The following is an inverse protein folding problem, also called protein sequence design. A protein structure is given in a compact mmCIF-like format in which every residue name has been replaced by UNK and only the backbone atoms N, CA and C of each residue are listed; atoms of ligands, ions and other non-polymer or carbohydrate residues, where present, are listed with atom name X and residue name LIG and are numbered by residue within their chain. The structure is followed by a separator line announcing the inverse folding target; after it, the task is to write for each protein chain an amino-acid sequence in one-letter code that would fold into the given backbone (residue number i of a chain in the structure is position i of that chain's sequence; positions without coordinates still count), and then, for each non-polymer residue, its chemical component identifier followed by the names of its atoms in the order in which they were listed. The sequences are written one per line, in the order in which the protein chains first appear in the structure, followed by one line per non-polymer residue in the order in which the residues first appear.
data_IF_156421560180
#
_entry.id   IF_156421560180
#
_cell.length_a   1.000
_cell.length_b   1.000
_cell.length_c   1.000
_cell.angle_alpha   90.00
_cell.angle_beta   90.00
_cell.angle_gamma   90.00
#
_symmetry.space_group_name_H-M   'P 1'
#
loop_
_entity.id
_entity.type
_entity.pdbx_description
1 polymer ?
#
# COMPACT_ATOMS: atom_id res chain seq x y z
N UNK A 1 -21.19 -0.42 3.76
CA UNK A 1 -20.13 -1.30 3.62
C UNK A 1 -19.32 -0.72 4.88
N UNK A 2 -19.20 0.49 5.59
CA UNK A 2 -18.62 1.10 6.53
C UNK A 2 -18.85 0.10 8.53
N UNK A 3 -19.92 -0.30 8.15
CA UNK A 3 -20.76 -0.62 8.98
C UNK A 3 -20.09 -2.41 9.49
N UNK A 4 -19.49 -2.55 8.50
CA UNK A 4 -18.65 -4.14 8.29
C UNK A 4 -16.98 -3.90 8.56
N UNK A 5 -16.04 -2.54 8.30
CA UNK A 5 -15.28 -2.49 8.64
C UNK A 5 -15.21 -2.46 9.49
N UNK A 6 -13.65 -2.64 10.47
CA UNK A 6 -12.71 -2.53 11.84
C UNK A 6 -12.61 -1.02 11.39
N UNK A 7 -13.21 -0.13 12.17
CA UNK A 7 -12.61 1.08 12.03
C UNK A 7 -12.03 1.21 13.94
N UNK A 8 -11.34 0.85 14.18
CA UNK A 8 -10.59 0.67 15.63
C UNK A 8 -10.13 1.92 15.88
N UNK A 9 -9.91 3.02 15.41
CA UNK A 9 -9.63 3.97 15.18
C UNK A 9 -10.47 5.22 14.73
N UNK A 10 -10.57 6.38 15.38
CA UNK A 10 -11.30 7.60 15.46
C UNK A 10 -11.44 8.59 14.39
N UNK A 11 -12.53 8.23 13.31
CA UNK A 11 -12.65 9.07 12.05
C UNK A 11 -13.23 10.07 12.54
N UNK A 12 -12.49 11.56 11.99
CA UNK A 12 -13.12 13.02 12.15
C UNK A 12 -13.69 13.78 10.77
N UNK A 13 -13.68 14.14 11.20
CA UNK A 13 -14.30 14.97 10.02
C UNK A 13 -13.49 16.31 9.19
N UNK A 14 -11.83 16.29 10.23
CA UNK A 14 -10.82 16.83 9.53
C UNK A 14 -10.13 15.95 9.21
N UNK A 15 -10.10 14.05 9.51
CA UNK A 15 -9.27 13.64 8.56
C UNK A 15 -9.33 13.11 7.28
N UNK A 16 -7.80 13.08 7.04
CA UNK A 16 -7.32 12.56 5.37
C UNK A 16 -7.85 11.29 4.82
N UNK A 17 -8.81 11.09 3.76
CA UNK A 17 -8.44 9.59 3.76
C UNK A 17 -8.22 9.53 2.12
N UNK A 18 -7.26 8.60 2.23
CA UNK A 18 -6.98 7.90 0.86
C UNK A 18 -7.95 6.82 0.26
N UNK A 19 -8.55 6.15 -0.43
CA UNK A 19 -8.84 5.25 -0.89
C UNK A 19 -8.30 4.31 -2.26
N UNK A 20 -7.25 3.16 -2.12
CA UNK A 20 -6.40 2.35 -2.76
C UNK A 20 -6.87 1.41 -3.58
N UNK A 21 -7.61 1.32 -4.49
CA UNK A 21 -8.57 -0.33 -5.49
C UNK A 21 -8.20 0.08 -6.66
N UNK A 22 -9.07 -0.77 -7.28
CA UNK A 22 -9.00 -1.07 -8.94
C UNK A 22 -7.30 -1.54 -9.50
N UNK A 23 -6.72 -2.32 -8.35
CA UNK A 23 -4.80 -3.07 -8.61
C UNK A 23 -5.70 -3.81 -9.99
N UNK A 24 -4.63 -3.40 -10.80
CA UNK A 24 -4.87 -4.63 -11.85
C UNK A 24 -3.01 -4.91 -12.48
N UNK A 25 -3.03 -6.06 -12.88
CA UNK A 25 -1.93 -6.27 -13.64
C UNK A 25 -1.92 -5.79 -15.52
N UNK A 26 -0.89 -4.85 -15.83
CA UNK A 26 -1.09 -4.37 -17.32
C UNK A 26 -1.30 -5.31 -17.93
N UNK A 27 -0.21 -6.71 -18.05
CA UNK A 27 -0.68 -7.78 -19.60
C UNK A 27 -1.51 -8.33 -19.52
N UNK A 28 -2.49 -8.30 -18.21
CA UNK A 28 -3.66 -9.20 -18.42
C UNK A 28 -5.07 -7.99 -18.65
N UNK A 29 -5.00 -6.81 -18.31
CA UNK A 29 -5.53 -5.43 -18.52
C UNK A 29 -6.61 -5.44 -16.96
N UNK A 30 -7.19 -4.55 -16.63
CA UNK A 30 -8.30 -4.80 -15.87
C UNK A 30 -9.15 -6.26 -15.93
N UNK A 31 -9.39 -7.05 -14.39
CA UNK A 31 -10.24 -7.68 -14.33
C UNK A 31 -11.55 -7.51 -13.29
N UNK A 32 -11.67 -8.65 -13.17
CA UNK A 32 -12.79 -8.69 -12.04
C UNK A 32 -12.26 -8.02 -10.48
N UNK A 33 -11.53 -8.18 -10.25
CA UNK A 33 -11.20 -7.78 -8.86
C UNK A 33 -10.66 -6.14 -9.22
N UNK A 34 -10.26 -5.49 -10.10
CA UNK A 34 -9.87 -4.30 -10.08
C UNK A 34 -11.52 -3.77 -10.54
N UNK A 35 -12.53 -4.29 -11.18
CA UNK A 35 -13.79 -3.37 -11.01
C UNK A 35 -14.01 -3.33 -9.72
N UNK A 36 -14.59 -5.00 -9.00
CA UNK A 36 -15.22 -5.17 -7.88
C UNK A 36 -14.67 -4.16 -6.69
N UNK A 37 -12.82 -4.15 -6.30
CA UNK A 37 -12.44 -2.95 -5.89
C UNK A 37 -12.93 -1.87 -5.74
N UNK A 38 -12.58 -1.25 -6.86
CA UNK A 38 -13.01 0.19 -7.65
C UNK A 38 -14.42 0.12 -7.10
N UNK A 39 -15.30 -0.41 -7.73
CA UNK A 39 -16.58 -0.08 -6.99
C UNK A 39 -16.63 0.28 -5.36
N UNK A 40 -16.37 -1.02 -4.75
CA UNK A 40 -16.63 -1.02 -3.24
C UNK A 40 -15.82 0.25 -2.46
N UNK A 41 -14.65 0.54 -3.23
CA UNK A 41 -13.88 1.68 -2.52
C UNK A 41 -14.73 3.34 -3.30
N UNK A 42 -15.13 3.36 -4.07
CA UNK A 42 -16.18 4.45 -4.91
C UNK A 42 -17.44 4.49 -3.35
N UNK A 43 -17.98 3.56 -3.29
CA UNK A 43 -19.01 3.28 -2.03
C UNK A 43 -18.33 3.78 -0.68
N UNK A 44 -17.53 3.13 -0.51
CA UNK A 44 -17.12 3.46 1.15
C UNK A 44 -16.58 4.77 0.84
N UNK A 45 -16.18 5.93 0.41
CA UNK A 45 -15.67 6.92 -0.05
C UNK A 45 -16.57 7.98 -0.30
N UNK A 46 -17.91 7.84 -0.95
CA UNK A 46 -19.24 8.31 -0.26
C UNK A 46 -19.94 8.26 0.86
N UNK A 47 -20.04 6.78 1.56
CA UNK A 47 -20.32 6.97 2.97
C UNK A 47 -19.77 7.16 3.51
N UNK A 48 -17.90 7.38 3.41
CA UNK A 48 -17.24 8.12 4.66
C UNK A 48 -17.42 9.67 4.52
N UNK A 49 -18.12 10.27 3.17
CA UNK A 49 -18.02 11.74 3.36
C UNK A 49 -19.31 11.95 3.45
N UNK A 50 -20.64 11.14 3.71
CA UNK A 50 -21.78 11.69 3.97
C UNK A 50 -21.56 11.15 6.11
N UNK A 51 -21.53 10.33 6.18
CA UNK A 51 -21.38 9.74 7.69
C UNK A 51 -20.42 10.52 8.65
N UNK A 52 -18.87 11.07 7.83
CA UNK A 52 -18.72 12.03 8.44
C UNK A 52 -18.16 13.48 8.28
N UNK A 53 -18.82 13.94 7.73
CA UNK A 53 -18.64 15.29 6.81
C UNK A 53 -17.52 15.62 6.61
N UNK A 54 -16.66 14.67 5.93
CA UNK A 54 -15.09 15.11 6.22
C UNK A 54 -15.03 16.00 5.52
N UNK A 55 -13.78 17.12 5.51
CA UNK A 55 -13.64 18.45 5.26
C UNK A 55 -13.00 18.27 3.44
N UNK A 56 -12.51 17.46 3.56
CA UNK A 56 -12.04 16.92 1.84
C UNK A 56 -12.14 15.68 1.60
N UNK A 57 -13.01 15.63 0.10
CA UNK A 57 -13.17 14.57 -0.42
C UNK A 57 -11.99 13.75 -0.40
N UNK A 58 -12.53 11.94 -0.20
CA UNK A 58 -11.41 11.10 0.28
C UNK A 58 -10.53 11.22 -1.78
N UNK A 59 -9.12 10.91 -1.38
CA UNK A 59 -8.35 10.50 -3.00
C UNK A 59 -8.29 9.23 -2.84
N UNK A 60 -8.13 9.46 -3.98
CA UNK A 60 -8.09 7.84 -4.69
C UNK A 60 -6.94 7.57 -5.67
N UNK A 61 -6.35 6.23 -5.49
CA UNK A 61 -5.37 5.93 -6.20
C UNK A 61 -5.29 4.36 -6.67
N UNK A 62 -5.05 4.54 -8.20
CA UNK A 62 -4.96 3.10 -8.89
C UNK A 62 -3.42 2.43 -8.63
N UNK A 63 -3.08 1.17 -8.00
CA UNK A 63 -1.58 0.33 -8.24
C UNK A 63 -1.62 0.08 -9.47
N UNK A 64 -0.90 -0.35 -10.40
CA UNK A 64 -0.25 -0.84 -11.59
C UNK A 64 0.53 -1.90 -11.61
N UNK A 65 0.48 -2.99 -11.47
CA UNK A 65 1.86 -3.76 -11.55
C UNK A 65 2.16 -3.84 -13.42
N UNK A 66 3.44 -3.01 -13.73
CA UNK A 66 3.79 -2.62 -15.02
C UNK A 66 5.31 -3.09 -14.95
N UNK A 67 5.80 -4.62 -14.06
CA UNK A 67 6.74 -5.10 -13.64
C UNK A 67 6.85 -6.22 -14.82
N UNK A 68 5.60 -6.40 -16.11
CA UNK A 68 5.52 -7.59 -15.96
C UNK A 68 5.77 -8.81 -16.14
N UNK A 69 5.65 -9.44 -14.70
CA UNK A 69 6.37 -10.77 -14.24
C UNK A 69 5.35 -10.74 -12.83
N UNK A 70 5.13 -11.85 -12.79
CA UNK A 70 4.82 -12.75 -11.58
C UNK A 70 5.59 -12.60 -10.66
N UNK A 71 6.29 -12.29 -9.53
CA UNK A 71 6.80 -12.08 -8.79
C UNK A 71 6.87 -13.05 -7.18
N UNK A 72 6.32 -14.33 -8.06
CA UNK A 72 6.07 -15.47 -7.30
C UNK A 72 7.45 -16.74 -6.93
N UNK A 73 8.33 -16.62 -7.86
CA UNK A 73 10.01 -17.08 -7.59
C UNK A 73 10.84 -16.09 -7.53
N UNK A 74 11.90 -17.28 -7.05
CA UNK A 74 13.11 -16.69 -6.20
C UNK A 74 14.69 -15.86 -6.94
N UNK A 75 14.24 -15.66 -8.36
CA UNK A 75 15.34 -14.44 -9.07
C UNK A 75 14.50 -13.66 -9.39
N UNK A 76 14.65 -11.88 -9.45
CA UNK A 76 13.76 -10.97 -10.15
C UNK A 76 14.62 -10.67 -11.38
N UNK A 77 14.52 -11.88 -12.10
CA UNK A 77 15.70 -10.94 -13.68
C UNK A 77 14.57 -9.77 -14.39
N UNK A 78 14.69 -8.47 -14.61
CA UNK A 78 14.02 -7.54 -15.74
C UNK A 78 14.35 -7.79 -16.95
N UNK A 79 13.13 -8.58 -17.41
CA UNK A 79 12.85 -8.51 -18.71
C UNK A 79 12.72 -7.27 -19.58
N UNK A 80 12.97 -6.25 -20.18
CA UNK A 80 12.75 -5.03 -20.52
C UNK A 80 11.09 -4.96 -21.03
N UNK A 81 10.04 -4.46 -20.28
CA UNK A 81 8.74 -4.31 -20.67
C UNK A 81 9.00 -3.44 -21.55
N UNK A 82 8.57 -3.03 -22.74
CA UNK A 82 8.05 -1.99 -23.29
C UNK A 82 7.14 -1.00 -22.85
N UNK A 83 7.00 0.24 -22.26
CA UNK A 83 5.85 1.28 -22.18
C UNK A 83 4.91 0.92 -22.56
N UNK A 84 4.02 0.15 -22.01
CA UNK A 84 2.47 -0.51 -22.28
C UNK A 84 1.69 0.90 -21.49
N UNK A 85 1.20 1.70 -22.38
CA UNK A 85 0.07 2.70 -22.28
C UNK A 85 -0.84 1.65 -21.13
N UNK A 86 -0.81 2.80 -19.96
CA UNK A 86 -1.54 2.23 -18.82
C UNK A 86 -2.82 2.57 -19.62
N UNK A 87 -4.02 1.32 -20.01
CA UNK A 87 -5.44 1.74 -20.56
C UNK A 87 -5.71 1.61 -18.83
N UNK A 88 -6.31 2.46 -18.45
CA UNK A 88 -7.68 2.94 -17.07
C UNK A 88 -9.25 3.36 -17.83
N UNK A 89 -9.83 3.22 -18.45
CA UNK A 89 -10.76 3.71 -19.49
C UNK A 89 -11.74 3.14 -18.55
N UNK A 90 -11.78 1.74 -19.10
CA UNK A 90 -12.78 1.41 -17.69
C UNK A 90 -13.09 1.74 -16.49
N UNK A 91 -12.01 2.08 -15.24
CA UNK A 91 -11.70 2.27 -14.32
C UNK A 91 -12.71 3.99 -13.95
N UNK A 92 -12.34 4.29 -15.15
CA UNK A 92 -12.89 6.15 -15.39
C UNK A 92 -14.27 5.91 -15.57
N UNK A 93 -14.72 5.34 -16.07
CA UNK A 93 -15.85 5.26 -16.64
C UNK A 93 -17.02 4.47 -15.37
N UNK A 94 -16.38 3.83 -14.31
CA UNK A 94 -16.88 3.64 -12.91
C UNK A 94 -16.81 4.78 -12.21
N UNK A 95 -15.62 5.97 -12.00
CA UNK A 95 -15.79 6.48 -11.37
C UNK A 95 -16.62 7.68 -11.46
N UNK A 96 -17.02 7.93 -12.94
CA UNK A 96 -17.71 9.19 -13.54
C UNK A 96 -18.99 9.62 -12.36
N UNK A 97 -19.36 8.52 -12.30
CA UNK A 97 -20.78 8.94 -11.44
C UNK A 97 -20.53 9.09 -10.08
N UNK A 98 -19.51 9.17 -9.69
CA UNK A 98 -19.28 9.72 -8.19
C UNK A 98 -18.33 11.04 -8.34
N UNK A 99 -18.45 11.49 -9.54
CA UNK A 99 -17.44 13.21 -9.85
C UNK A 99 -15.89 12.64 -9.38
N UNK A 100 -15.10 11.26 -9.42
CA UNK A 100 -13.89 10.77 -8.24
C UNK A 100 -13.03 10.94 -9.58
N UNK A 101 -11.96 11.17 -9.46
CA UNK A 101 -10.26 11.18 -10.34
C UNK A 101 -9.29 10.60 -9.25
N UNK A 102 -8.44 9.66 -9.94
CA UNK A 102 -7.24 8.98 -8.92
C UNK A 102 -5.99 8.96 -9.80
N UNK A 103 -5.62 8.96 -8.81
CA UNK A 103 -3.60 9.08 -9.14
C UNK A 103 -3.01 7.35 -9.83
N UNK A 104 -2.26 7.25 -10.64
CA UNK A 104 -2.25 5.66 -10.79
C UNK A 104 -0.70 5.90 -10.24
N UNK A 105 -0.52 4.53 -9.75
CA UNK A 105 0.93 4.32 -9.23
C UNK A 105 1.20 3.10 -10.02
N UNK A 106 2.55 3.14 -10.53
CA UNK A 106 3.23 2.19 -10.85
C UNK A 106 4.60 1.05 -10.22
N UNK A 107 4.01 0.08 -9.81
CA UNK A 107 4.93 -0.73 -9.07
C UNK A 107 6.06 -0.88 -9.88
N UNK A 108 6.77 -0.62 -10.39
CA UNK A 108 8.14 -0.35 -11.12
C UNK A 108 8.81 1.10 -10.22
N UNK A 109 7.86 1.65 -10.18
CA UNK A 109 8.18 2.77 -9.70
C UNK A 109 8.31 2.98 -8.08
N UNK A 110 7.76 2.15 -7.34
CA UNK A 110 8.11 2.03 -6.34
C UNK A 110 9.17 0.72 -5.88
N UNK A 111 9.28 0.01 -6.87
CA UNK A 111 10.14 -1.14 -6.79
C UNK A 111 11.65 -0.26 -6.82
N UNK A 112 11.61 0.86 -7.50
CA UNK A 112 12.68 1.54 -8.23
C UNK A 112 13.11 2.60 -6.98
N UNK A 113 11.87 3.03 -6.09
CA UNK A 113 12.01 3.68 -4.66
C UNK A 113 12.99 2.87 -3.51
N UNK A 114 11.73 1.89 -3.34
CA UNK A 114 12.44 0.78 -2.92
C UNK A 114 14.32 0.57 -2.95
N UNK A 115 14.76 0.13 -3.94
CA UNK A 115 16.12 0.20 -4.45
C UNK A 115 17.04 1.06 -4.38
N UNK A 116 16.37 2.15 -4.44
CA UNK A 116 17.67 3.44 -4.05
C UNK A 116 17.52 2.97 -2.90
N UNK A 117 16.51 3.24 -1.69
CA UNK A 117 16.09 2.94 -0.50
C UNK A 117 17.08 2.00 0.03
N UNK A 118 17.53 0.94 -0.32
CA UNK A 118 18.41 -0.30 -0.30
C UNK A 118 19.44 0.15 -0.21
N UNK A 119 19.69 0.41 -1.72
CA UNK A 119 21.37 1.13 -2.42
C UNK A 119 21.97 2.10 -1.00
N UNK A 120 21.03 3.40 -0.35
CA UNK A 120 21.56 4.25 0.46
C UNK A 120 21.80 3.89 1.69
N UNK A 121 20.90 2.53 2.47
CA UNK A 121 21.38 1.84 3.37
C UNK A 121 22.29 1.28 3.08
N UNK A 122 22.43 0.33 2.63
CA UNK A 122 23.95 -1.06 2.48
C UNK A 122 25.15 0.15 2.25
N UNK A 123 24.99 1.55 2.45
CA UNK A 123 25.96 1.91 2.29
C UNK A 123 26.30 2.59 3.81
N UNK A 124 25.16 3.10 4.45
CA UNK A 124 25.08 3.35 5.75
C UNK A 124 24.06 2.70 6.39
N UNK A 125 24.39 1.45 7.15
CA UNK A 125 23.65 0.75 7.22
C UNK A 125 22.66 1.14 8.75
N UNK A 126 23.41 1.94 9.47
CA UNK A 126 22.96 2.86 10.66
C UNK A 126 22.29 3.97 10.47
N UNK A 127 21.72 3.85 9.34
CA UNK A 127 20.58 5.12 9.00
C UNK A 127 19.34 4.25 8.53
N UNK A 128 18.85 3.10 9.26
CA UNK A 128 18.11 2.54 9.57
C UNK A 128 17.88 1.39 10.62
N UNK A 129 18.21 1.45 11.69
CA UNK A 129 18.13 0.45 13.05
C UNK A 129 17.39 -0.26 12.63
N UNK A 130 16.09 -0.62 12.10
CA UNK A 130 14.88 -1.29 12.28
C UNK A 130 15.31 -2.39 11.16
N UNK A 131 16.21 -2.10 10.24
CA UNK A 131 16.97 -3.29 9.31
C UNK A 131 18.15 -4.14 9.39
N UNK A 132 18.36 -5.06 9.58
CA UNK A 132 19.63 -5.80 9.70
C UNK A 132 20.06 -6.77 8.38
N UNK A 133 20.76 -7.06 8.00
CA UNK A 133 21.92 -7.75 7.20
C UNK A 133 22.13 -9.07 7.86
N UNK A 134 21.55 -10.39 7.24
CA UNK A 134 21.75 -11.69 7.40
C UNK A 134 22.17 -12.30 6.55
N UNK A 135 23.59 -12.58 6.32
CA UNK A 135 24.02 -13.35 5.20
C UNK A 135 23.80 -12.28 4.12
N UNK A 136 22.43 -12.84 3.46
CA UNK A 136 22.16 -12.25 1.40
C UNK A 136 20.94 -11.53 2.04
N UNK A 137 20.10 -11.69 2.85
CA UNK A 137 18.75 -11.74 3.60
C UNK A 137 18.45 -9.99 4.20
N UNK A 138 18.24 -8.92 3.91
CA UNK A 138 18.06 -8.04 4.62
C UNK A 138 17.16 -8.04 5.15
N UNK A 139 17.02 -8.03 6.66
CA UNK A 139 15.35 -8.35 7.46
C UNK A 139 15.13 -7.06 7.91
N UNK A 140 13.94 -6.67 8.42
CA UNK A 140 13.09 -6.12 8.95
C UNK A 140 13.08 -6.91 10.36
N UNK A 141 13.14 -5.66 11.38
CA UNK A 141 12.99 -6.21 12.71
C UNK A 141 11.40 -6.15 12.74
N UNK A 142 10.71 -6.72 12.77
CA UNK A 142 9.30 -6.98 13.23
C UNK A 142 8.86 -7.24 14.53
N UNK A 143 7.98 -6.70 15.57
CA UNK A 143 7.07 -7.08 16.32
C UNK A 143 6.18 -8.10 16.11
N UNK A 144 5.76 -8.13 15.09
CA UNK A 144 4.00 -8.59 15.07
C UNK A 144 4.53 -10.14 14.31
N UNK A 145 6.10 -10.58 13.88
CA UNK A 145 6.05 -11.78 13.13
C UNK A 145 7.26 -12.27 13.18
N UNK A 146 7.89 -13.49 12.87
CA UNK A 146 9.26 -13.89 13.58
C UNK A 146 10.37 -13.49 12.28
N UNK A 147 10.17 -13.75 10.85
CA UNK A 147 11.18 -12.93 9.82
C UNK A 147 10.17 -11.89 8.85
N UNK A 148 11.00 -11.07 8.74
CA UNK A 148 10.07 -10.47 7.51
C UNK A 148 11.28 -9.70 6.36
N UNK A 149 11.49 -10.31 5.61
CA UNK A 149 12.21 -10.36 4.44
C UNK A 149 12.42 -8.83 3.56
N UNK A 150 13.07 -7.94 3.93
CA UNK A 150 13.21 -6.10 3.32
C UNK A 150 14.14 -6.37 1.79
N UNK A 151 14.39 -7.08 1.79
CA UNK A 151 15.25 -7.51 0.84
C UNK A 151 16.33 -8.19 0.57
N UNK A 152 17.22 -8.53 -0.14
CA UNK A 152 18.47 -9.63 -0.46
C UNK A 152 19.25 -8.48 -1.19
N UNK A 153 20.46 -8.93 -1.08
CA UNK A 153 21.80 -8.60 -1.55
C UNK A 153 21.95 -9.30 -2.79
N UNK A 154 22.57 -8.99 -3.95
CA UNK A 154 23.10 -10.21 -5.37
C UNK A 154 24.89 -10.03 -5.03
N UNK A 155 25.53 -10.97 -6.24
CA UNK A 155 26.46 -10.73 -6.14
C UNK A 155 27.55 -9.88 -6.26
N UNK A 156 26.65 -8.86 -6.93
CA UNK A 156 27.33 -6.96 -7.04
C UNK A 156 27.21 -6.16 -5.91
N UNK A 157 26.78 -6.78 -5.09
CA UNK A 157 26.23 -6.07 -3.36
C UNK A 157 25.00 -5.16 -3.76
N UNK A 158 24.22 -5.23 -4.70
CA UNK A 158 23.01 -4.62 -5.35
C UNK A 158 21.74 -5.15 -4.40
N UNK A 159 21.22 -4.43 -3.74
CA UNK A 159 19.92 -4.53 -2.92
C UNK A 159 18.96 -4.64 -3.77
N UNK A 160 18.58 -6.27 -3.78
CA UNK A 160 16.85 -6.28 -4.42
C UNK A 160 15.66 -6.15 -3.43
N UNK A 161 14.81 -5.27 -3.30
CA UNK A 161 13.74 -5.72 -2.71
C UNK A 161 12.85 -6.24 -3.13
N UNK A 162 12.19 -6.72 -1.51
CA UNK A 162 11.36 -7.69 -1.39
C UNK A 162 9.83 -6.72 -1.23
N UNK A 163 8.50 -7.51 -1.54
CA UNK A 163 7.03 -6.87 -1.34
C UNK A 163 7.15 -6.54 -0.24
N UNK A 164 7.05 -6.63 1.06
CA UNK A 164 6.92 -5.95 2.37
C UNK A 164 7.25 -4.27 2.30
N UNK A 165 9.17 -4.32 1.23
CA UNK A 165 9.47 -3.23 1.04
C UNK A 165 8.81 -1.90 0.31
N UNK A 166 8.56 -2.57 -0.80
CA UNK A 166 7.43 -1.79 -1.78
C UNK A 166 6.52 -1.33 -0.97
N UNK A 167 5.71 -2.47 -0.43
CA UNK A 167 4.59 -1.94 0.00
C UNK A 167 4.63 -0.50 1.31
N UNK A 168 5.79 -0.77 2.05
CA UNK A 168 6.42 0.70 2.65
C UNK A 168 6.55 1.82 2.00
N UNK A 169 6.99 1.39 1.12
CA UNK A 169 7.55 2.49 -0.10
C UNK A 169 6.27 3.46 -0.37
N UNK A 170 5.25 2.53 -0.62
CA UNK A 170 3.51 2.63 -1.57
C UNK A 170 3.11 3.66 -0.61
N UNK A 171 2.64 3.48 0.59
CA UNK A 171 2.25 3.96 2.29
C UNK A 171 3.22 5.09 1.95
N UNK A 172 4.32 5.45 2.15
CA UNK A 172 4.76 6.57 2.19
C UNK A 172 4.68 7.21 1.54
N UNK A 173 4.86 7.04 0.09
CA UNK A 173 3.96 7.75 -0.90
C UNK A 173 2.27 8.08 -0.98
N UNK A 174 1.86 7.42 -0.14
CA UNK A 174 0.39 7.82 -0.35
C UNK A 174 0.15 8.67 1.11
N UNK A 175 0.78 8.69 1.95
CA UNK A 175 0.29 9.24 3.27
C UNK A 175 1.17 11.09 2.93
N UNK A 176 2.08 10.90 1.87
CA UNK A 176 3.22 12.44 1.19
C UNK A 176 1.92 12.91 0.26
N UNK A 177 1.27 11.99 0.15
CA UNK A 177 0.09 12.82 -1.09
C UNK A 177 -1.08 13.45 0.15
N UNK A 178 -1.37 12.94 1.06
CA UNK A 178 -2.05 13.18 2.02
C UNK A 178 -1.67 14.51 2.69
N UNK A 179 -0.29 14.70 3.26
CA UNK A 179 0.32 15.33 3.69
C UNK A 179 0.73 16.75 3.23
N UNK A 180 -0.26 17.34 2.09
CA UNK A 180 0.27 18.49 1.45
C UNK A 180 -0.66 19.97 2.48
N UNK A 181 -1.17 19.78 3.47
CA UNK A 181 -1.76 20.93 4.78
C UNK A 181 -1.06 20.48 5.98
N UNK A 182 -0.39 21.78 6.63
CA UNK A 182 -0.03 22.10 7.96
C UNK A 182 -0.51 21.75 9.33
N UNK A 183 -2.09 21.14 8.98
CA UNK A 183 -2.86 20.66 10.52
C UNK A 183 -2.35 19.51 10.81
N UNK A 184 -2.47 18.99 11.60
CA UNK A 184 -2.37 17.87 12.73
C UNK A 184 -3.45 17.15 12.75
N UNK A 185 -3.94 16.89 11.04
CA UNK A 185 -5.52 16.32 11.28
C UNK A 185 -4.83 14.30 11.33
N UNK A 186 -5.75 13.49 11.78
CA UNK A 186 -5.33 12.23 11.54
C UNK A 186 -5.72 11.68 9.74
N UNK A 187 -4.75 10.93 9.05
CA UNK A 187 -4.89 10.58 8.26
C UNK A 187 -4.98 9.02 7.57
N UNK A 188 -5.30 8.47 7.01
CA UNK A 188 -5.99 7.49 6.74
C UNK A 188 -5.48 6.38 5.27
N UNK A 189 -5.54 5.67 5.15
CA UNK A 189 -5.21 5.00 4.12
C UNK A 189 -6.24 3.55 3.98
N UNK A 190 -7.15 3.14 3.21
CA UNK A 190 -8.00 2.20 2.91
C UNK A 190 -7.11 1.51 1.99
N UNK A 191 -6.72 0.50 1.95
CA UNK A 191 -5.94 -0.70 0.53
C UNK A 191 -6.78 -1.63 0.62
N UNK A 192 -7.33 -1.87 -0.52
CA UNK A 192 -7.93 -2.91 -1.01
C UNK A 192 -7.05 -4.13 -1.47
N UNK A 193 -7.04 -5.21 -1.17
CA UNK A 193 -6.12 -6.03 -1.50
C UNK A 193 -6.67 -7.69 -2.30
N UNK A 194 -5.95 -8.27 -2.69
CA UNK A 194 -6.43 -9.73 -3.06
C UNK A 194 -5.99 -10.32 -1.95
N UNK A 195 -6.55 -10.95 -1.72
CA UNK A 195 -6.65 -12.11 -0.06
C UNK A 195 -5.32 -13.12 -0.23
N UNK A 196 -5.01 -13.27 -1.65
CA UNK A 196 -3.38 -13.89 -1.79
C UNK A 196 -2.51 -13.27 -1.81
N UNK A 197 -2.15 -11.92 -1.48
CA UNK A 197 -1.46 -10.91 -1.18
C UNK A 197 -1.39 -10.36 0.59
N UNK A 198 -2.30 -11.05 1.02
CA UNK A 198 -2.67 -10.98 2.71
C UNK A 198 -1.17 -10.81 3.28
N UNK A 199 -0.26 -11.76 3.35
CA UNK A 199 1.42 -11.93 3.90
C UNK A 199 1.84 -10.70 3.88
N UNK A 200 2.20 -10.58 2.42
CA UNK A 200 3.07 -9.18 2.15
C UNK A 200 2.69 -8.27 2.56
N UNK A 201 1.58 -7.64 2.26
CA UNK A 201 0.86 -6.46 2.11
C UNK A 201 1.14 -5.85 3.85
N UNK A 202 0.42 -6.78 4.80
CA UNK A 202 0.38 -7.34 6.12
C UNK A 202 1.81 -6.43 7.18
N UNK A 203 2.96 -7.37 6.60
CA UNK A 203 4.49 -7.22 6.44
C UNK A 203 4.95 -5.81 6.24
N UNK A 204 4.00 -5.48 4.95
CA UNK A 204 4.53 -4.26 4.53
C UNK A 204 3.76 -3.22 5.38
N UNK A 205 3.12 -3.47 5.81
CA UNK A 205 2.30 -1.74 6.65
C UNK A 205 3.02 -2.26 7.94
N UNK A 206 3.03 -3.16 8.46
CA UNK A 206 4.03 -2.41 10.02
C UNK A 206 5.41 -1.75 9.60
N UNK A 207 5.62 -2.90 8.36
CA UNK A 207 7.17 -2.01 8.59
C UNK A 207 6.95 -0.77 7.64
N UNK A 208 6.12 -0.24 7.06
CA UNK A 208 5.91 0.97 7.01
C UNK A 208 5.64 2.16 8.69
N UNK A 209 4.66 1.18 9.22
CA UNK A 209 4.45 1.72 10.61
C UNK A 209 5.52 2.29 11.69
N UNK A 210 6.38 1.42 11.41
CA UNK A 210 7.76 1.35 12.71
C UNK A 210 8.56 2.16 12.18
N UNK A 211 8.59 2.09 10.50
CA UNK A 211 10.01 2.95 10.31
C UNK A 211 9.40 4.60 9.65
N UNK A 212 8.55 4.57 9.54
CA UNK A 212 8.19 5.89 8.43
C UNK A 212 7.00 6.81 8.76
N UNK A 213 5.72 5.62 10.14
CA UNK A 213 4.78 6.64 10.62
C UNK A 213 5.15 7.97 11.62
N UNK A 214 4.53 8.91 11.34
CA UNK A 214 4.61 10.24 12.05
C UNK A 214 3.44 10.36 13.57
N UNK A 215 3.03 9.00 13.57
CA UNK A 215 2.04 8.84 14.73
C UNK A 215 0.56 9.44 14.21
N UNK A 216 0.24 9.94 13.19
CA UNK A 216 -1.18 10.03 12.76
C UNK A 216 -1.46 9.03 11.74
N UNK A 217 -0.92 8.30 11.24
CA UNK A 217 -1.39 7.62 10.31
C UNK A 217 -2.26 6.13 10.82
N UNK A 218 -3.16 6.10 10.12
CA UNK A 218 -3.70 4.63 10.26
C UNK A 218 -3.90 4.62 8.80
N UNK A 219 -3.97 2.79 8.46
CA UNK A 219 -4.17 2.18 7.78
C UNK A 219 -5.06 0.83 7.61
N UNK A 220 -6.29 1.02 6.53
CA UNK A 220 -6.93 -0.20 6.85
C UNK A 220 -7.19 -0.80 5.62
N UNK A 221 -6.02 -2.70 5.83
CA UNK A 221 -6.18 -3.10 4.52
C UNK A 221 -7.41 -4.20 4.76
N UNK A 222 -7.92 -3.69 3.49
CA UNK A 222 -9.52 -4.32 3.09
C UNK A 222 -8.51 -5.82 1.85
N UNK A 223 -9.05 -7.07 2.50
CA UNK A 223 -8.90 -8.52 1.80
C UNK A 223 -10.10 -8.66 1.18
N UNK A 224 -10.17 -8.52 0.04
CA UNK A 224 -11.78 -8.79 -0.73
C UNK A 224 -11.08 -9.94 -1.68
N UNK A 225 -12.46 -11.13 -2.13
CA UNK A 225 -12.90 -11.86 -2.58
C UNK A 225 -13.70 -11.17 -3.71
N UNK A 226 -13.29 -10.91 -4.73
CA UNK A 226 -14.35 -10.85 -6.16
C UNK A 226 -15.26 -11.63 -6.26
N UNK A 227 -15.33 -12.99 -6.45
CA UNK A 227 -16.14 -13.68 -7.04
C UNK A 227 -17.52 -13.75 -5.95
N UNK A 228 -17.18 -13.40 -4.35
CA UNK A 228 -18.22 -13.56 -3.52
C UNK A 228 -18.22 -12.10 -3.09
N UNK A 229 -17.59 -11.47 -3.05
CA UNK A 229 -17.75 -10.09 -2.60
C UNK A 229 -17.37 -9.64 -1.50
N UNK A 230 -17.58 -10.60 -0.25
CA UNK A 230 -16.80 -11.01 0.79
C UNK A 230 -15.87 -10.19 1.30
N UNK A 231 -15.52 -9.92 2.29
CA UNK A 231 -14.36 -8.73 2.76
C UNK A 231 -13.95 -9.21 4.51
N UNK A 232 -12.44 -9.10 4.72
CA UNK A 232 -12.11 -9.15 5.78
C UNK A 232 -10.82 -7.63 5.83
N UNK A 233 -11.54 -6.82 7.01
CA UNK A 233 -10.56 -5.79 7.17
C UNK A 233 -9.69 -5.64 8.25
N UNK A 234 -8.51 -5.06 7.99
CA UNK A 234 -7.53 -5.73 9.15
C UNK A 234 -7.05 -3.59 9.44
N UNK A 235 -7.37 -3.20 10.78
CA UNK A 235 -6.88 -2.18 11.16
C UNK A 235 -5.45 -2.17 11.68
N UNK A 236 -4.90 -1.06 11.27
CA UNK A 236 -3.34 -0.84 11.86
C UNK A 236 -2.84 0.56 11.98
N UNK A 237 -2.64 1.37 13.08
CA UNK A 237 -2.10 2.07 13.70
C UNK A 237 -0.72 2.40 14.50
N UNK A 238 -0.14 3.27 14.21
CA UNK A 238 0.98 3.39 14.87
C UNK A 238 0.96 3.61 16.48
N UNK A 239 -0.26 3.57 17.02
CA UNK A 239 -0.81 3.04 18.30
C UNK A 239 -0.50 1.75 18.81
N UNK A 240 -1.06 0.90 17.90
CA UNK A 240 -1.55 -0.47 17.83
C UNK A 240 -0.12 -1.21 18.06
N UNK A 241 0.81 -0.64 17.46
CA UNK A 241 2.29 -1.05 17.53
C UNK A 241 3.19 -1.14 18.65
N UNK A 242 2.82 0.21 19.17
CA UNK A 242 3.50 0.82 20.51
C UNK A 242 3.04 -0.22 22.00
N UNK A 243 1.16 -0.50 21.61
CA UNK A 243 1.08 -1.06 22.86
C UNK A 243 0.77 -3.13 22.82
N UNK A 244 1.52 -3.40 21.87
CA UNK A 244 2.08 -4.93 21.59
C UNK A 244 3.00 -5.32 21.84
N UNK A 245 4.15 -4.30 22.14
CA UNK A 245 5.57 -4.59 22.61
C UNK A 245 5.65 -4.56 24.34
N UNK A 246 4.71 -4.38 25.03
CA UNK A 246 4.45 -3.93 26.07
C UNK A 246 3.97 -5.15 27.03
#
# INVERSE_FOLDING_TARGET
MLSELDLSFPLKRDTQVLIACGYFDVSTGIDDFAVESMKAGLRLGDELQKTYSLTRKPAFTVIVNDLGMDCSQDVCEMRPAAPAEVDTSALLELCAPFEVTFDVVKERTLRNRSARFLKRWLKDTASDESLRLEGTEILFDSDLYPKVIAGAVNEEEAGIPRCPLIVSEYLDLSFKRLSASRQRSSRVVFDFNRVADKDKVIKGTEMYLARKSQGQEAVVQVFFDAKTHDFVSIPYSSEDLGRRAA
#
